data_IF_726302884514
#
_entry.id   IF_726302884514
#
_cell.length_a   1.000
_cell.length_b   1.000
_cell.length_c   1.000
_cell.angle_alpha   90.00
_cell.angle_beta   90.00
_cell.angle_gamma   90.00
#
_symmetry.space_group_name_H-M   'P 1'
#
loop_
_entity.id
_entity.type
_entity.pdbx_description
1 polymer ?
#
# COMPACT_ATOMS: atom_id res chain seq x y z
N UNK A 1 14.87 26.73 -11.28
CA UNK A 1 13.86 25.93 -11.89
C UNK A 1 12.86 26.40 -11.79
N UNK A 2 11.99 26.52 -13.12
CA UNK A 2 10.26 26.87 -12.70
C UNK A 2 9.37 25.68 -12.40
N UNK A 3 8.90 26.22 -11.30
CA UNK A 3 7.72 24.89 -10.69
C UNK A 3 7.29 24.63 -12.03
N UNK A 4 6.55 23.76 -12.55
CA UNK A 4 5.86 23.96 -13.55
C UNK A 4 4.36 23.46 -13.17
N UNK A 5 4.13 24.32 -13.80
CA UNK A 5 2.38 24.67 -13.40
C UNK A 5 1.80 23.38 -13.57
N UNK A 6 0.86 23.04 -12.56
CA UNK A 6 0.13 21.58 -12.80
C UNK A 6 -0.45 21.14 -14.51
N UNK A 7 -1.12 22.61 -15.01
CA UNK A 7 -1.33 22.65 -16.16
C UNK A 7 -0.85 23.51 -17.13
N UNK A 8 -1.44 23.55 -18.16
CA UNK A 8 -1.63 24.21 -19.22
C UNK A 8 -2.53 25.47 -19.14
N UNK A 9 -2.02 26.24 -18.57
CA UNK A 9 -2.90 27.76 -18.29
C UNK A 9 -4.13 27.93 -19.75
N UNK A 10 -3.61 28.16 -20.83
CA UNK A 10 -4.15 28.15 -21.90
C UNK A 10 -5.25 27.18 -22.07
N UNK A 11 -4.72 25.65 -21.46
CA UNK A 11 -5.82 25.10 -21.94
C UNK A 11 -7.12 25.13 -20.80
N UNK A 12 -6.87 25.15 -19.75
CA UNK A 12 -7.24 25.30 -18.33
C UNK A 12 -8.56 26.75 -19.06
N UNK A 13 -7.88 27.76 -19.21
CA UNK A 13 -8.54 28.95 -19.50
C UNK A 13 -9.42 28.91 -20.78
N UNK A 14 -9.12 27.87 -21.64
CA UNK A 14 -10.34 28.30 -22.85
C UNK A 14 -10.89 26.71 -23.53
N UNK A 15 -10.52 25.55 -22.39
CA UNK A 15 -10.82 24.17 -23.04
C UNK A 15 -10.82 23.79 -24.19
N UNK A 16 -9.58 24.49 -25.04
CA UNK A 16 -9.83 23.52 -26.60
C UNK A 16 -8.59 22.63 -26.66
N UNK A 17 -9.05 21.21 -26.87
CA UNK A 17 -8.27 20.30 -26.55
C UNK A 17 -6.52 20.54 -27.69
N UNK A 18 -6.84 21.09 -28.69
CA UNK A 18 -5.52 21.57 -29.27
C UNK A 18 -4.44 22.35 -28.10
N UNK A 19 -5.08 22.83 -27.29
CA UNK A 19 -3.61 23.60 -26.38
C UNK A 19 -3.25 22.18 -25.52
N UNK A 20 -3.89 21.04 -25.73
CA UNK A 20 -3.45 19.56 -24.79
C UNK A 20 -2.45 19.08 -24.57
N UNK A 21 -1.19 19.47 -23.82
CA UNK A 21 -0.37 18.70 -23.75
C UNK A 21 -0.03 17.68 -22.88
N UNK A 22 0.15 16.53 -23.19
CA UNK A 22 0.16 15.06 -22.50
C UNK A 22 1.50 15.06 -21.66
N UNK A 23 2.61 15.62 -22.03
CA UNK A 23 4.27 15.90 -21.48
C UNK A 23 3.51 17.11 -20.06
N UNK A 24 2.49 17.94 -20.00
CA UNK A 24 2.00 18.18 -18.83
C UNK A 24 1.27 17.78 -17.94
N UNK A 25 0.98 16.37 -17.96
CA UNK A 25 0.06 15.77 -17.23
C UNK A 25 0.55 15.95 -15.93
N UNK A 26 -0.70 16.19 -15.15
CA UNK A 26 -0.54 16.07 -13.68
C UNK A 26 0.03 15.58 -12.92
N UNK A 27 0.51 13.82 -12.92
CA UNK A 27 1.84 13.29 -12.44
C UNK A 27 2.95 13.26 -12.48
N UNK A 28 3.78 14.15 -13.36
CA UNK A 28 4.68 14.81 -13.62
C UNK A 28 4.92 15.96 -13.24
N UNK A 29 4.89 16.63 -11.64
CA UNK A 29 5.40 17.43 -10.71
C UNK A 29 5.73 17.42 -9.75
N UNK A 30 6.81 18.32 -9.13
CA UNK A 30 8.03 18.01 -8.01
C UNK A 30 6.89 17.77 -6.80
N UNK A 31 5.70 17.70 -6.62
CA UNK A 31 4.99 17.25 -5.47
C UNK A 31 4.80 15.83 -5.86
N UNK A 32 4.27 15.19 -7.09
CA UNK A 32 4.54 13.85 -6.84
C UNK A 32 5.34 12.97 -7.02
N UNK A 33 6.98 13.69 -7.70
CA UNK A 33 7.78 12.87 -6.83
C UNK A 33 8.47 13.09 -6.14
N UNK A 34 8.27 14.06 -5.36
CA UNK A 34 8.68 14.41 -4.15
C UNK A 34 8.38 13.61 -2.83
N UNK A 35 6.99 13.04 -3.04
CA UNK A 35 5.99 12.46 -2.02
C UNK A 35 6.01 11.12 -2.36
N UNK A 36 6.35 10.42 -3.61
CA UNK A 36 6.83 9.40 -3.90
C UNK A 36 8.35 8.97 -2.93
N UNK A 37 9.01 9.75 -3.36
CA UNK A 37 10.64 9.48 -2.36
C UNK A 37 10.71 9.50 -0.99
N UNK A 38 9.24 10.43 -0.61
CA UNK A 38 9.36 10.17 1.15
C UNK A 38 8.77 8.88 1.71
N UNK A 39 7.71 8.47 0.29
CA UNK A 39 7.05 7.31 0.84
C UNK A 39 8.31 6.18 0.59
N UNK A 40 9.55 5.99 -0.21
CA UNK A 40 10.51 5.56 -0.28
C UNK A 40 11.46 5.75 0.97
N UNK A 41 12.00 6.70 1.19
CA UNK A 41 12.39 6.48 2.16
C UNK A 41 11.83 6.36 3.52
N UNK A 42 10.44 6.22 4.11
CA UNK A 42 9.83 6.16 5.29
C UNK A 42 9.61 4.45 5.31
N UNK A 43 9.18 4.12 3.70
CA UNK A 43 8.83 2.61 3.91
C UNK A 43 10.18 1.61 4.10
N UNK A 44 11.36 1.98 3.26
CA UNK A 44 12.97 1.37 3.24
C UNK A 44 13.40 1.69 4.68
N UNK A 45 13.28 2.68 5.58
CA UNK A 45 13.36 2.82 6.76
C UNK A 45 12.93 1.82 7.74
N UNK A 46 11.46 1.33 7.95
CA UNK A 46 10.90 0.46 8.74
C UNK A 46 11.29 -0.95 8.21
N UNK A 47 11.57 -1.15 6.66
CA UNK A 47 11.57 -2.26 5.91
C UNK A 47 13.31 -2.65 7.01
N UNK A 48 14.12 -1.65 6.99
CA UNK A 48 15.56 -1.78 7.24
C UNK A 48 15.38 -2.17 8.90
N UNK A 49 14.56 -1.65 9.46
CA UNK A 49 14.39 -1.62 10.85
C UNK A 49 13.86 -2.78 11.64
N UNK A 50 12.85 -3.55 10.23
CA UNK A 50 12.17 -4.70 10.99
C UNK A 50 13.27 -6.03 10.96
N UNK A 51 14.16 -5.96 9.82
CA UNK A 51 15.01 -6.91 9.10
C UNK A 51 16.11 -6.67 9.75
N UNK A 52 16.92 -5.42 10.93
CA UNK A 52 17.53 -5.76 11.77
C UNK A 52 17.15 -6.35 13.27
N UNK A 53 15.54 -5.80 13.58
CA UNK A 53 15.37 -6.06 14.53
C UNK A 53 15.63 -7.68 15.16
N UNK A 54 16.39 -8.22 15.72
CA UNK A 54 16.83 -9.62 15.75
C UNK A 54 15.12 -10.17 16.40
N UNK A 55 14.95 -10.92 15.70
CA UNK A 55 13.24 -11.68 16.74
C UNK A 55 13.53 -13.03 17.19
N UNK A 56 15.26 -13.19 17.67
CA UNK A 56 15.73 -14.19 18.17
C UNK A 56 16.83 -13.60 19.03
N UNK A 57 16.34 -12.56 19.70
CA UNK A 57 17.35 -12.67 21.26
C UNK A 57 16.33 -13.57 22.15
N UNK A 58 17.36 -15.01 21.78
CA UNK A 58 17.43 -16.26 23.29
C UNK A 58 17.81 -15.85 24.51
N UNK A 59 16.15 -15.55 24.64
CA UNK A 59 16.26 -15.29 26.45
C UNK A 59 16.82 -17.15 27.23
N UNK A 60 17.57 -17.19 27.29
CA UNK A 60 18.44 -17.96 27.57
C UNK A 60 18.15 -19.52 28.67
N UNK A 61 16.44 -19.98 28.35
CA UNK A 61 15.91 -21.07 28.88
C UNK A 61 14.16 -20.98 28.72
N UNK A 62 13.57 -20.60 27.62
CA UNK A 62 12.45 -20.58 27.45
C UNK A 62 12.27 -20.58 25.59
N UNK A 63 12.36 -22.46 25.27
CA UNK A 63 12.30 -22.79 24.07
C UNK A 63 10.82 -22.69 23.43
N UNK A 64 10.76 -21.01 23.35
CA UNK A 64 9.49 -21.19 22.58
C UNK A 64 9.56 -21.02 21.20
N UNK A 65 9.30 -22.35 20.60
CA UNK A 65 9.25 -22.71 18.93
C UNK A 65 8.01 -22.38 18.41
N UNK A 66 7.83 -20.73 18.68
CA UNK A 66 6.74 -20.33 17.78
C UNK A 66 7.14 -19.83 16.31
N UNK A 67 6.66 -20.66 14.92
CA UNK A 67 6.60 -20.43 13.83
C UNK A 67 5.81 -19.06 13.24
N UNK A 68 4.89 -18.70 14.27
CA UNK A 68 4.02 -18.01 13.43
C UNK A 68 4.42 -16.69 13.66
N UNK A 69 5.42 -15.95 14.57
CA UNK A 69 5.93 -14.56 14.18
C UNK A 69 7.57 -14.18 13.26
N UNK A 70 7.50 -15.55 13.18
CA UNK A 70 8.49 -15.07 12.22
C UNK A 70 7.88 -14.84 10.57
N UNK A 71 6.83 -15.73 10.75
CA UNK A 71 5.92 -15.77 8.86
C UNK A 71 5.27 -14.41 8.76
N UNK A 72 4.93 -13.84 10.02
CA UNK A 72 4.46 -12.28 10.35
C UNK A 72 5.52 -11.32 9.97
N UNK A 73 6.45 -10.95 10.91
CA UNK A 73 7.40 -10.06 10.56
C UNK A 73 8.10 -10.19 8.93
N UNK A 74 8.60 -11.60 8.19
CA UNK A 74 8.45 -11.79 6.76
C UNK A 74 7.67 -10.72 6.31
N UNK A 75 6.23 -11.12 6.04
CA UNK A 75 5.28 -10.34 5.55
C UNK A 75 5.45 -9.09 5.18
N UNK A 76 5.48 -8.60 7.08
CA UNK A 76 5.64 -7.00 7.22
C UNK A 76 7.13 -5.80 6.50
N UNK A 77 8.22 -6.91 6.72
CA UNK A 77 9.56 -6.18 6.03
C UNK A 77 9.18 -6.77 4.33
N UNK A 78 8.54 -7.49 3.61
CA UNK A 78 8.08 -8.03 2.52
C UNK A 78 7.40 -6.31 1.85
N UNK A 79 6.45 -5.96 2.34
CA UNK A 79 5.39 -4.74 2.45
C UNK A 79 6.22 -4.03 1.94
N UNK A 80 6.62 -3.45 3.41
CA UNK A 80 7.19 -2.38 3.52
C UNK A 80 8.41 -1.89 2.41
N UNK A 81 8.81 -3.10 1.77
CA UNK A 81 10.29 -3.25 1.17
C UNK A 81 9.84 -2.73 -0.33
N UNK A 82 8.70 -4.12 -0.76
CA UNK A 82 8.34 -3.25 -2.25
C UNK A 82 7.55 -2.20 -2.39
N UNK A 83 6.51 -1.83 -1.08
CA UNK A 83 6.00 -0.76 -0.98
C UNK A 83 7.13 0.31 -1.47
N UNK A 84 8.40 0.72 -0.68
CA UNK A 84 9.36 1.62 -0.75
C UNK A 84 10.26 1.28 -2.47
N UNK A 85 10.22 0.18 -3.08
CA UNK A 85 10.42 -0.11 -3.97
C UNK A 85 9.73 0.56 -5.33
N UNK A 86 8.42 0.35 -5.32
CA UNK A 86 7.43 0.81 -5.89
C UNK A 86 7.19 2.05 -5.88
N UNK A 87 7.11 3.30 -4.76
CA UNK A 87 7.14 4.53 -5.08
C UNK A 87 8.59 5.30 -5.46
N UNK A 88 9.42 4.19 -5.09
CA UNK A 88 11.31 4.34 -5.51
C UNK A 88 11.11 4.54 -6.93
N UNK A 89 10.77 3.88 -7.71
CA UNK A 89 10.69 3.78 -9.09
C UNK A 89 9.79 4.58 -9.60
N UNK A 90 8.75 4.74 -9.09
CA UNK A 90 7.11 6.17 -9.53
C UNK A 90 8.19 7.45 -9.53
N UNK A 91 8.56 7.55 -8.37
CA UNK A 91 9.45 8.58 -8.55
C UNK A 91 10.47 8.88 -9.84
N UNK A 92 11.22 7.86 -9.66
CA UNK A 92 12.22 8.30 -10.81
C UNK A 92 11.41 8.28 -12.27
N UNK A 93 10.33 7.63 -12.48
CA UNK A 93 9.75 7.78 -13.54
C UNK A 93 8.87 9.05 -13.61
N UNK A 94 8.55 10.02 -12.73
CA UNK A 94 7.97 11.20 -12.86
C UNK A 94 9.00 11.89 -12.98
N UNK A 95 10.26 11.81 -12.98
CA UNK A 95 11.41 12.64 -12.25
C UNK A 95 12.05 12.20 -14.15
N UNK A 96 12.05 11.12 -14.75
CA UNK A 96 13.16 11.04 -15.92
C UNK A 96 12.23 11.09 -17.20
N UNK A 97 10.80 11.15 -16.78
CA UNK A 97 9.77 11.53 -17.77
C UNK A 97 9.14 12.84 -18.69
N UNK A 98 9.67 13.94 -17.55
CA UNK A 98 10.03 15.05 -17.75
C UNK A 98 10.49 15.29 -19.23
N UNK A 99 11.85 14.32 -19.47
CA UNK A 99 12.48 14.41 -20.39
C UNK A 99 12.33 13.04 -21.45
N UNK A 100 11.81 12.31 -22.05
CA UNK A 100 12.27 10.62 -22.44
C UNK A 100 10.78 10.66 -23.11
N UNK A 101 11.18 10.40 -24.50
CA UNK A 101 9.93 9.54 -25.40
C UNK A 101 9.34 8.39 -24.71
N UNK A 102 7.87 8.10 -25.39
CA UNK A 102 7.27 7.58 -24.61
C UNK A 102 7.63 5.74 -24.46
N UNK A 103 8.81 5.55 -24.93
CA UNK A 103 9.29 3.78 -25.27
C UNK A 103 9.51 3.05 -23.84
N UNK A 104 10.18 4.85 -22.74
CA UNK A 104 11.41 4.41 -21.83
C UNK A 104 9.84 4.19 -20.60
N UNK A 105 9.08 5.01 -20.88
CA UNK A 105 8.00 5.70 -19.87
C UNK A 105 7.11 4.00 -19.42
N UNK A 106 6.58 3.01 -20.22
CA UNK A 106 5.82 2.07 -20.23
C UNK A 106 6.45 1.17 -19.28
N UNK A 107 7.53 0.34 -19.61
CA UNK A 107 8.78 -0.43 -18.49
C UNK A 107 8.87 0.08 -17.40
N UNK A 108 8.78 1.47 -16.75
CA UNK A 108 9.40 2.11 -15.45
C UNK A 108 7.53 2.42 -14.47
N UNK A 109 6.78 2.36 -15.42
CA UNK A 109 5.21 2.48 -14.79
C UNK A 109 4.78 1.11 -14.60
N UNK A 110 4.97 0.52 -15.34
CA UNK A 110 4.84 -1.20 -15.36
C UNK A 110 5.68 -1.53 -13.90
N UNK A 111 6.72 -1.89 -13.82
CA UNK A 111 7.56 -1.90 -12.77
C UNK A 111 7.17 -1.83 -11.27
N UNK A 112 6.85 -0.22 -11.47
CA UNK A 112 6.32 0.23 -10.13
C UNK A 112 5.16 -0.48 -9.64
N UNK A 113 3.88 -0.54 -10.66
CA UNK A 113 2.77 -1.16 -10.41
C UNK A 113 3.26 -2.63 -10.27
N UNK A 114 3.47 -3.18 -10.99
CA UNK A 114 4.08 -4.82 -10.40
C UNK A 114 4.74 -4.80 -8.59
N UNK A 115 5.74 -3.88 -8.60
CA UNK A 115 5.80 -3.48 -6.91
C UNK A 115 4.81 -3.37 -6.14
N UNK A 116 3.69 -2.52 -6.48
CA UNK A 116 2.73 -1.95 -5.72
C UNK A 116 1.83 -3.26 -5.33
N UNK A 117 1.74 -4.15 -6.48
CA UNK A 117 0.81 -5.18 -6.24
C UNK A 117 1.54 -6.43 -5.17
N UNK A 118 2.79 -6.53 -5.16
CA UNK A 118 3.81 -7.31 -4.54
C UNK A 118 3.64 -6.58 -2.93
N UNK A 119 3.30 -5.43 -2.94
CA UNK A 119 3.20 -4.95 -1.47
C UNK A 119 2.05 -5.26 -1.19
N UNK A 120 0.98 -5.36 -1.96
CA UNK A 120 -0.74 -5.67 -1.32
C UNK A 120 -0.60 -7.20 -1.16
N UNK A 121 -0.05 -8.04 -1.87
CA UNK A 121 -0.05 -9.25 -1.67
C UNK A 121 0.43 -9.17 -0.28
N UNK A 122 2.04 -8.81 0.38
CA UNK A 122 2.63 -9.32 1.43
C UNK A 122 1.76 -8.22 2.61
N UNK A 123 0.93 -7.28 2.42
CA UNK A 123 0.31 -7.06 3.38
C UNK A 123 -1.08 -7.83 3.37
N UNK A 124 -1.70 -8.28 2.50
CA UNK A 124 -3.09 -9.37 2.81
C UNK A 124 -2.05 -10.61 3.47
N UNK A 125 -1.08 -10.83 3.11
CA UNK A 125 -0.30 -12.28 3.49
C UNK A 125 0.25 -11.82 5.62
N UNK A 126 0.56 -10.81 5.54
CA UNK A 126 0.87 -10.28 6.91
C UNK A 126 -0.44 -10.23 7.92
N UNK A 127 -1.65 -9.91 6.89
CA UNK A 127 -2.87 -9.83 7.87
C UNK A 127 -3.43 -11.34 8.09
N UNK A 128 -3.47 -11.77 7.17
CA UNK A 128 -3.85 -13.83 7.16
C UNK A 128 -3.18 -14.61 8.12
N UNK A 129 -1.32 -13.98 7.96
CA UNK A 129 -0.92 -14.01 9.05
C UNK A 129 -1.51 -14.07 11.13
N UNK A 130 -1.93 -12.89 10.79
CA UNK A 130 -2.17 -12.15 11.92
C UNK A 130 -3.47 -12.49 12.57
N UNK A 131 -4.33 -12.87 11.27
CA UNK A 131 -5.75 -13.50 11.81
C UNK A 131 -6.04 -14.96 11.81
N UNK A 132 -4.86 -15.39 11.56
CA UNK A 132 -4.66 -16.92 11.88
C UNK A 132 -5.32 -18.01 10.12
N UNK A 133 -5.57 -17.36 9.69
CA UNK A 133 -5.86 -17.57 8.14
C UNK A 133 -4.82 -18.40 7.43
N UNK A 134 -4.78 -19.35 7.58
CA UNK A 134 -3.49 -20.25 6.85
C UNK A 134 -3.42 -21.30 6.23
N UNK A 135 -2.72 -21.97 5.31
CA UNK A 135 -3.32 -23.40 4.49
C UNK A 135 -3.05 -24.30 5.68
N UNK A 136 -2.45 -24.80 6.47
CA UNK A 136 -2.16 -25.56 7.27
C UNK A 136 -2.60 -25.48 8.53
N UNK A 137 -3.65 -25.88 9.22
CA UNK A 137 -4.22 -25.97 10.67
C UNK A 137 -5.32 -25.02 10.89
N UNK A 138 -6.07 -24.83 9.47
CA UNK A 138 -7.53 -23.93 9.83
C UNK A 138 -8.65 -24.46 9.51
N UNK A 139 -9.82 -23.74 10.14
CA UNK A 139 -10.66 -24.55 9.19
C UNK A 139 -10.88 -24.25 7.91
N UNK A 140 -11.67 -25.11 7.11
CA UNK A 140 -11.76 -25.62 5.61
C UNK A 140 -12.49 -23.95 4.89
N UNK A 141 -13.16 -22.92 5.40
CA UNK A 141 -13.19 -21.66 5.07
C UNK A 141 -12.02 -20.71 4.69
N UNK A 142 -11.41 -20.38 5.94
CA UNK A 142 -9.86 -19.95 6.27
C UNK A 142 -8.96 -20.30 4.92
N UNK A 143 -9.08 -21.93 4.90
CA UNK A 143 -8.04 -22.13 3.60
C UNK A 143 -8.97 -21.81 2.35
N UNK A 144 -9.80 -21.75 2.26
CA UNK A 144 -10.54 -21.26 1.08
C UNK A 144 -10.19 -19.77 0.67
N UNK A 145 -10.54 -18.63 1.62
CA UNK A 145 -10.05 -17.56 1.82
C UNK A 145 -8.58 -17.21 1.63
N UNK A 146 -7.94 -18.21 2.40
CA UNK A 146 -6.35 -18.30 1.99
C UNK A 146 -5.91 -18.31 0.22
N UNK A 147 -6.58 -19.13 -0.28
CA UNK A 147 -5.98 -19.89 -1.66
C UNK A 147 -6.62 -19.03 -2.52
N UNK A 148 -8.02 -18.33 -2.51
CA UNK A 148 -8.62 -17.59 -2.98
C UNK A 148 -8.04 -16.17 -3.20
N UNK A 149 -7.56 -15.55 -2.24
CA UNK A 149 -7.18 -14.43 -2.04
C UNK A 149 -5.78 -14.51 -2.52
N UNK A 150 -4.67 -15.61 -2.91
CA UNK A 150 -3.62 -15.49 -3.48
C UNK A 150 -4.09 -15.93 -5.09
N UNK A 151 -5.00 -16.46 -5.39
CA UNK A 151 -5.15 -16.44 -7.00
C UNK A 151 -5.34 -15.42 -7.37
N UNK A 152 -6.51 -14.44 -7.24
CA UNK A 152 -7.01 -12.86 -7.65
C UNK A 152 -5.89 -12.28 -7.71
N UNK A 153 -4.99 -12.71 -6.18
CA UNK A 153 -3.58 -11.49 -6.86
C UNK A 153 -2.82 -11.61 -8.00
N UNK A 154 -2.47 -13.19 -8.37
CA UNK A 154 -1.40 -13.57 -8.97
C UNK A 154 -2.50 -13.39 -10.21
N UNK A 155 -3.53 -13.63 -10.51
CA UNK A 155 -4.47 -13.02 -11.54
C UNK A 155 -4.37 -11.14 -12.24
N UNK A 156 -4.77 -10.84 -10.96
CA UNK A 156 -3.92 -9.64 -11.08
C UNK A 156 -2.79 -8.55 -11.73
N UNK A 157 -1.93 -8.97 -11.09
CA UNK A 157 -0.05 -9.21 -11.48
C UNK A 157 0.34 -9.79 -13.03
N UNK A 158 -0.68 -10.90 -13.48
CA UNK A 158 -0.94 -11.13 -14.73
C UNK A 158 -1.62 -10.03 -15.40
N UNK A 159 -3.00 -9.50 -15.46
CA UNK A 159 -3.45 -9.16 -15.78
C UNK A 159 -3.13 -7.14 -16.02
N UNK A 160 -2.41 -7.16 -15.04
CA UNK A 160 -1.40 -5.66 -15.04
C UNK A 160 -0.20 -5.68 -16.00
N UNK A 161 0.52 -7.13 -16.20
CA UNK A 161 1.62 -7.32 -17.11
C UNK A 161 0.36 -7.12 -18.40
N UNK A 162 0.02 -8.23 -18.81
CA UNK A 162 -0.89 -8.29 -20.36
C UNK A 162 -1.53 -7.19 -20.73
N UNK A 163 -2.07 -6.36 -19.97
CA UNK A 163 -2.92 -5.55 -20.07
C UNK A 163 -2.23 -4.07 -20.00
N UNK A 164 -1.18 -4.00 -19.53
CA UNK A 164 -0.59 -2.00 -19.42
C UNK A 164 -1.54 -1.52 -18.84
N UNK A 165 -2.77 -2.10 -17.99
CA UNK A 165 -3.77 -1.15 -17.41
C UNK A 165 -3.20 -1.51 -16.08
N UNK A 166 -3.65 -0.58 -15.38
CA UNK A 166 -3.94 -0.12 -13.70
C UNK A 166 -5.04 -0.36 -13.09
N UNK A 167 -6.28 -0.24 -13.76
CA UNK A 167 -7.77 0.13 -13.12
C UNK A 167 -8.07 -1.57 -12.74
N UNK A 168 -7.94 -2.20 -13.15
CA UNK A 168 -8.70 -3.78 -12.53
C UNK A 168 -7.33 -4.35 -11.63
N UNK A 169 -6.48 -4.06 -11.40
CA UNK A 169 -5.22 -4.60 -10.51
C UNK A 169 -5.77 -3.48 -9.00
N UNK A 170 -5.53 -2.15 -9.22
CA UNK A 170 -5.56 -1.36 -8.48
C UNK A 170 -7.73 -1.53 -7.85
N UNK A 171 -8.48 -2.10 -8.60
CA UNK A 171 -9.45 -2.00 -8.02
C UNK A 171 -9.62 -3.22 -6.83
N UNK A 172 -8.92 -4.53 -7.63
CA UNK A 172 -8.79 -5.92 -7.01
C UNK A 172 -7.95 -5.20 -5.64
N UNK A 173 -6.72 -4.72 -5.60
CA UNK A 173 -5.94 -4.42 -4.26
C UNK A 173 -6.82 -3.06 -3.24
N UNK A 174 -7.65 -2.20 -4.25
CA UNK A 174 -8.67 -2.07 -3.08
C UNK A 174 -9.41 -2.61 -2.31
N UNK A 175 -9.99 -3.56 -2.82
CA UNK A 175 -11.31 -4.68 -2.71
C UNK A 175 -10.73 -5.70 -1.26
N UNK A 176 -9.47 -5.98 -1.45
CA UNK A 176 -8.46 -7.08 -0.80
C UNK A 176 -7.92 -6.04 0.75
N UNK A 177 -7.66 -4.78 0.34
CA UNK A 177 -7.17 -3.93 1.38
C UNK A 177 -8.51 -4.09 2.18
N UNK A 178 -9.82 -3.63 1.57
CA UNK A 178 -11.04 -3.55 2.31
C UNK A 178 -11.34 -4.67 3.09
N UNK A 179 -11.36 -6.01 2.56
CA UNK A 179 -11.14 -7.15 3.38
C UNK A 179 -10.49 -7.71 4.56
N UNK A 180 -9.24 -7.48 4.31
CA UNK A 180 -8.12 -7.20 5.28
C UNK A 180 -8.33 -6.04 6.28
N UNK A 181 -8.84 -5.08 6.52
CA UNK A 181 -8.71 -4.29 7.17
C UNK A 181 -10.71 -4.49 8.31
N UNK A 182 -11.59 -5.20 7.46
CA UNK A 182 -12.68 -5.19 8.09
C UNK A 182 -11.72 -7.27 8.86
N UNK A 183 -11.49 -7.87 9.02
CA UNK A 183 -10.60 -9.12 9.32
C UNK A 183 -9.96 -8.40 10.53
N UNK A 184 -9.11 -7.61 10.20
CA UNK A 184 -8.56 -6.68 11.75
C UNK A 184 -9.09 -6.27 12.36
N UNK A 185 -10.53 -5.45 12.29
CA UNK A 185 -11.42 -4.93 13.02
C UNK A 185 -12.51 -5.98 14.09
N UNK A 186 -12.64 -7.33 13.40
CA UNK A 186 -13.15 -8.46 14.00
C UNK A 186 -12.29 -9.13 14.79
N UNK A 187 -10.72 -9.19 14.65
CA UNK A 187 -9.69 -9.89 15.15
C UNK A 187 -9.37 -9.01 16.71
N UNK A 188 -9.63 -7.81 16.75
CA UNK A 188 -8.94 -7.28 17.70
C UNK A 188 -9.49 -7.16 19.29
N UNK A 189 -10.41 -7.94 19.62
CA UNK A 189 -11.36 -7.46 20.32
C UNK A 189 -10.85 -8.70 21.77
N UNK A 190 -9.76 -9.53 21.75
CA UNK A 190 -9.76 -10.35 22.77
C UNK A 190 -8.86 -10.14 24.04
N UNK A 191 -7.75 -8.52 23.93
CA UNK A 191 -6.89 -8.40 24.60
C UNK A 191 -7.12 -7.02 25.24
N UNK A 192 -7.30 -6.39 26.10
CA UNK A 192 -7.73 -5.21 26.94
C UNK A 192 -6.05 -4.52 27.03
N UNK A 193 -5.35 -5.08 27.36
CA UNK A 193 -3.84 -4.11 27.86
C UNK A 193 -3.34 -3.70 27.00
N UNK A 194 -3.70 -4.04 25.18
CA UNK A 194 -2.91 -3.87 23.80
C UNK A 194 -4.08 -3.32 23.18
N UNK A 195 -5.15 -2.67 24.00
CA UNK A 195 -6.13 -2.26 22.83
C UNK A 195 -5.66 -0.82 22.35
N UNK A 196 -4.73 0.09 22.81
CA UNK A 196 -4.74 1.13 22.10
C UNK A 196 -3.56 0.93 20.97
N UNK A 197 -2.48 -0.12 21.16
CA UNK A 197 -1.71 0.04 20.07
C UNK A 197 -2.48 -0.91 19.07
N UNK A 198 -3.31 -1.91 19.35
CA UNK A 198 -3.90 -2.35 18.41
C UNK A 198 -5.01 -1.34 17.50
N UNK A 199 -5.27 -0.73 18.67
CA UNK A 199 -6.07 0.67 17.75
C UNK A 199 -5.70 1.64 16.70
N UNK A 200 -4.07 2.02 17.03
CA UNK A 200 -3.42 2.57 17.02
C UNK A 200 -3.29 1.78 15.27
N UNK A 201 -3.25 0.52 15.03
CA UNK A 201 -2.53 -0.51 13.79
C UNK A 201 -3.97 -0.03 12.73
N UNK A 202 -4.94 -0.23 13.42
CA UNK A 202 -6.33 0.03 12.47
C UNK A 202 -6.51 1.27 12.39
N UNK A 203 -6.16 2.25 13.09
CA UNK A 203 -6.23 3.58 12.46
C UNK A 203 -4.98 3.93 11.24
N UNK A 204 -3.85 3.48 11.63
CA UNK A 204 -3.22 3.66 10.21
C UNK A 204 -3.71 2.80 8.89
N UNK A 205 -4.17 1.56 8.88
CA UNK A 205 -5.16 0.88 7.78
C UNK A 205 -6.40 1.96 7.29
N UNK A 206 -7.02 2.75 8.29
CA UNK A 206 -8.00 3.36 7.91
C UNK A 206 -7.16 4.36 6.91
N UNK A 207 -6.02 5.34 7.48
CA UNK A 207 -5.41 6.00 7.02
C UNK A 207 -5.11 5.93 5.22
N UNK A 208 -4.35 4.58 5.08
CA UNK A 208 -4.07 3.95 3.67
C UNK A 208 -5.26 3.57 3.11
N UNK A 209 -6.62 3.52 3.61
CA UNK A 209 -7.64 3.60 2.68
C UNK A 209 -8.21 4.32 2.13
N UNK A 210 -8.24 5.40 2.76
CA UNK A 210 -8.70 6.79 2.87
C UNK A 210 -7.93 7.55 1.79
N UNK A 211 -7.10 7.02 1.59
CA UNK A 211 -6.17 8.03 0.39
C UNK A 211 -6.35 6.82 -0.81
N UNK A 212 -6.48 5.88 -0.61
CA UNK A 212 -7.55 4.71 -1.64
C UNK A 212 -9.00 5.23 -2.29
N UNK A 213 -10.02 5.52 -1.15
CA UNK A 213 -10.74 6.14 -1.54
C UNK A 213 -11.08 7.79 -2.03
N UNK A 214 -10.24 8.72 -1.50
CA UNK A 214 -10.02 10.02 -1.88
C UNK A 214 -9.14 9.49 -3.31
N UNK A 215 -8.47 9.25 -3.21
CA UNK A 215 -7.79 8.94 -5.08
C UNK A 215 -9.10 8.13 -5.70
N UNK A 216 -9.19 7.14 -5.70
CA UNK A 216 -10.42 6.91 -6.90
C UNK A 216 -11.55 7.08 -6.82
N UNK A 217 -12.00 8.38 -5.57
CA UNK A 217 -13.52 8.84 -5.40
C UNK A 217 -13.43 9.76 -6.56
N UNK A 218 -12.13 10.57 -6.48
CA UNK A 218 -12.33 12.16 -7.45
C UNK A 218 -11.39 12.00 -8.31
N UNK A 219 -10.57 10.71 -8.73
CA UNK A 219 -9.39 9.97 -10.15
C UNK A 219 -10.88 10.84 -11.20
N UNK A 220 -11.58 9.98 -11.60
CA UNK A 220 -12.92 10.29 -12.60
C UNK A 220 -12.84 11.43 -13.20
N UNK A 221 -13.26 12.49 -11.78
CA UNK A 221 -13.66 13.79 -12.38
C UNK A 221 -12.40 14.81 -12.42
N UNK A 222 -11.40 14.63 -11.59
CA UNK A 222 -9.65 15.57 -11.64
C UNK A 222 -8.83 15.00 -12.95
N UNK A 223 -8.84 14.15 -13.35
CA UNK A 223 -8.70 13.68 -14.55
C UNK A 223 -9.20 13.53 -15.95
N UNK A 224 -10.20 13.92 -16.19
CA UNK A 224 -11.07 14.30 -17.33
C UNK A 224 -11.15 15.66 -17.85
N UNK A 225 -9.88 15.12 -18.74
CA UNK A 225 -9.77 15.84 -19.75
C UNK A 225 -10.69 16.48 -21.21
N UNK A 226 -11.60 15.44 -21.16
CA UNK A 226 -12.32 15.76 -22.19
C UNK A 226 -13.24 16.71 -21.81
N UNK A 227 -13.59 16.97 -20.12
CA UNK A 227 -15.07 17.89 -19.74
C UNK A 227 -13.76 18.91 -19.42
N UNK A 228 -12.76 19.42 -19.07
CA UNK A 228 -12.18 20.35 -18.66
C UNK A 228 -12.10 20.33 -17.28
N UNK A 229 -12.52 19.42 -16.60
CA UNK A 229 -12.43 19.04 -15.04
C UNK A 229 -13.53 19.41 -14.66
N UNK A 230 -14.61 20.29 -15.27
CA UNK A 230 -15.62 20.74 -15.17
C UNK A 230 -16.50 20.11 -13.38
N UNK A 231 -16.20 18.75 -13.38
CA UNK A 231 -16.77 17.85 -12.38
C UNK A 231 -15.53 18.04 -10.69
N UNK A 232 -14.36 18.47 -11.34
CA UNK A 232 -13.26 18.01 -10.47
C UNK A 232 -13.98 19.24 -9.10
N UNK A 233 -13.97 19.14 -7.65
CA UNK A 233 -14.49 19.56 -6.99
C UNK A 233 -13.40 20.30 -6.28
N UNK A 234 -12.09 20.57 -6.92
CA UNK A 234 -10.61 20.80 -6.16
C UNK A 234 -10.84 22.11 -6.97
N UNK A 235 -9.56 23.34 -6.43
CA UNK A 235 -8.90 24.34 -7.59
C UNK A 235 -8.70 23.69 -8.38
N UNK A 236 -8.00 24.02 -9.81
CA UNK A 236 -7.20 23.47 -10.60
C UNK A 236 -5.98 23.18 -10.60
N UNK A 237 -5.11 23.50 -9.64
CA UNK A 237 -3.65 24.21 -9.52
C UNK A 237 -3.30 22.45 -8.49
N UNK A 238 -4.49 21.52 -7.89
CA UNK A 238 -4.30 21.10 -6.92
C UNK A 238 -4.19 19.79 -7.30
N UNK A 239 -2.87 19.51 -6.47
CA UNK A 239 -2.67 17.85 -6.67
C UNK A 239 -2.87 16.75 -6.22
N UNK A 240 -3.88 16.03 -6.68
CA UNK A 240 -4.40 14.98 -6.27
C UNK A 240 -3.59 14.08 -5.68
N UNK A 241 -2.85 13.04 -6.78
CA UNK A 241 -1.93 12.62 -6.34
C UNK A 241 -1.03 12.48 -5.26
N UNK A 242 -0.48 13.93 -5.08
CA UNK A 242 0.78 14.11 -4.35
C UNK A 242 -0.23 14.14 -2.56
N UNK A 243 -1.82 14.58 -3.25
CA UNK A 243 -2.16 14.23 -1.48
C UNK A 243 -2.90 12.73 -1.12
N UNK A 244 -2.96 12.05 -2.42
CA UNK A 244 -2.66 10.42 -2.35
C UNK A 244 -1.51 10.08 -1.46
N UNK A 245 -0.41 10.33 -1.93
CA UNK A 245 1.08 9.99 -1.24
C UNK A 245 0.82 10.05 -0.30
N UNK A 246 0.35 11.69 0.49
CA UNK A 246 0.46 12.44 1.48
C UNK A 246 -0.02 11.32 3.09
N UNK A 247 -1.75 11.36 2.44
CA UNK A 247 -2.53 10.46 3.23
C UNK A 247 -1.68 8.69 3.47
N UNK A 248 -1.26 8.09 2.26
CA UNK A 248 -0.80 7.04 2.27
C UNK A 248 0.52 7.00 3.38
N UNK A 249 1.22 7.64 2.80
CA UNK A 249 2.13 8.16 3.95
C UNK A 249 2.66 8.22 5.39
N UNK A 250 1.08 9.02 5.96
CA UNK A 250 0.54 9.32 6.70
C UNK A 250 0.02 7.75 7.57
N UNK A 251 -0.67 7.28 6.91
CA UNK A 251 -1.17 5.80 7.00
C UNK A 251 -0.01 4.73 7.53
N UNK A 252 1.17 4.77 6.27
CA UNK A 252 1.96 3.43 6.27
C UNK A 252 2.76 3.74 7.72
N UNK A 253 3.05 5.18 7.97
CA UNK A 253 4.19 5.60 8.83
C UNK A 253 3.48 5.41 10.63
N UNK A 254 1.90 5.71 10.63
CA UNK A 254 1.51 4.97 11.88
C UNK A 254 1.51 3.51 11.56
N UNK A 255 1.03 2.72 10.76
CA UNK A 255 1.38 1.38 10.50
C UNK A 255 2.66 0.96 11.18
N UNK A 256 3.72 1.50 10.20
CA UNK A 256 5.48 1.11 10.80
C UNK A 256 6.00 1.28 12.27
N UNK A 257 5.10 3.20 12.92
CA UNK A 257 5.50 2.92 14.50
C UNK A 257 4.64 2.17 15.50
N UNK A 258 3.38 1.56 15.19
CA UNK A 258 2.62 1.37 15.64
C UNK A 258 3.41 -0.22 15.55
N UNK A 259 3.98 -0.79 15.01
CA UNK A 259 4.53 -2.38 14.93
C UNK A 259 5.86 -2.22 15.50
N UNK A 260 6.49 -1.21 15.88
CA UNK A 260 7.92 -0.89 16.33
C UNK A 260 7.48 -0.95 17.76
N UNK A 261 6.34 -0.26 18.22
CA UNK A 261 6.32 0.03 19.47
C UNK A 261 5.39 -0.96 20.56
N UNK A 262 4.87 -1.82 19.41
CA UNK A 262 3.43 -2.77 20.13
C UNK A 262 3.93 -4.13 18.93
N UNK A 263 5.02 -4.55 18.90
CA UNK A 263 5.71 -5.42 18.03
C UNK A 263 3.78 -6.74 17.70
N UNK A 264 2.87 -6.81 16.73
CA UNK A 264 2.30 -8.07 16.63
C UNK A 264 2.78 -9.05 16.80
N UNK A 265 3.87 -9.78 16.50
CA UNK A 265 4.18 -10.69 17.03
C UNK A 265 3.70 -11.55 18.45
N UNK A 266 3.77 -10.37 19.04
CA UNK A 266 3.76 -10.81 20.61
C UNK A 266 2.62 -11.70 20.88
N UNK A 267 1.30 -11.10 20.50
CA UNK A 267 0.40 -11.72 20.70
C UNK A 267 -0.26 -12.63 19.70
N UNK A 268 0.62 -13.45 18.81
CA UNK A 268 0.80 -14.52 18.38
C UNK A 268 0.99 -15.37 19.26
N UNK A 269 2.06 -15.41 20.24
CA UNK A 269 2.71 -16.57 21.01
C UNK A 269 1.41 -16.45 22.07
N UNK A 270 0.81 -15.51 23.05
CA UNK A 270 -0.19 -15.76 23.77
C UNK A 270 -1.13 -17.07 23.22
N UNK A 271 -1.67 -16.79 22.21
CA UNK A 271 -2.99 -17.88 21.53
C UNK A 271 -2.65 -19.06 21.51
N UNK A 272 -0.79 -19.78 21.16
CA UNK A 272 -0.62 -20.83 21.65
C UNK A 272 -0.38 -21.81 22.74
N UNK A 273 -0.10 -21.14 23.88
CA UNK A 273 -0.35 -21.53 25.03
C UNK A 273 -1.37 -22.13 25.79
N UNK A 274 -2.80 -21.03 24.92
CA UNK A 274 -4.20 -21.47 25.33
C UNK A 274 -4.75 -22.60 24.59
N UNK A 275 -4.27 -22.82 23.63
CA UNK A 275 -4.77 -24.21 23.02
C UNK A 275 -4.40 -25.00 23.04
N UNK A 276 -3.56 -25.86 23.67
CA UNK A 276 -2.97 -27.13 24.41
C UNK A 276 -3.93 -26.99 25.49
N UNK A 277 -4.85 -26.54 25.97
CA UNK A 277 -5.40 -27.23 27.58
C UNK A 277 -7.14 -27.31 26.93
N UNK A 278 -7.23 -27.27 25.47
CA UNK A 278 -8.64 -27.03 25.33
C UNK A 278 -9.04 -28.66 24.27
N UNK A 279 -8.26 -29.18 23.71
CA UNK A 279 -7.91 -30.91 23.47
C UNK A 279 -7.58 -32.43 24.10
#
# INVERSE_FOLDING_TARGET
MMTRSLYNKEYIDSCNPDFYNAEEDMDNTIGTYSTNYALFAVCMFFAIKFASCPTNKKSGNIQQSSKKPALFNKYLIAFFAFTALSFGVAGIGHQILERTSDKARVPIETSSFVLANFASIALMLMIFAFTDIRPKKTLFWKKIVWYLGVIIMVAAIAATIVTNRIIPSSAVNALLQLIAFVLLIFTGKKDVENRFHYNTKIAGFAVTLLSVAVFGGFASACFDYENCFEECPFPLDFNLNAVFHVIYLVGVGILGWSEIVSPSSVFLEDDVSNSEFDA
#
